data_IF_964764235712
#
_entry.id   IF_964764235712
#
_cell.length_a   1.000
_cell.length_b   1.000
_cell.length_c   1.000
_cell.angle_alpha   90.00
_cell.angle_beta   90.00
_cell.angle_gamma   90.00
#
_symmetry.space_group_name_H-M   'P 1'
#
loop_
_entity.id
_entity.type
_entity.pdbx_description
1 polymer ?
#
# COMPACT_ATOMS: atom_id res chain seq x y z
N UNK A 1 20.33 25.26 12.21
CA UNK A 1 21.24 23.96 12.31
C UNK A 1 20.63 22.63 11.99
N UNK A 2 20.59 21.71 11.56
CA UNK A 2 20.14 20.68 11.73
C UNK A 2 20.03 19.69 13.06
N UNK A 3 18.99 19.36 13.87
CA UNK A 3 19.32 18.75 14.86
C UNK A 3 18.63 17.42 15.19
N UNK A 4 18.41 16.73 14.19
CA UNK A 4 17.54 15.96 13.97
C UNK A 4 17.91 14.71 12.13
N UNK A 5 17.26 13.71 12.53
CA UNK A 5 17.50 12.84 11.12
C UNK A 5 16.64 12.88 9.64
N UNK A 6 15.56 14.17 9.76
CA UNK A 6 14.50 14.80 9.12
C UNK A 6 15.42 16.15 8.77
N UNK A 7 16.37 16.70 9.68
CA UNK A 7 16.97 17.87 9.30
C UNK A 7 16.44 18.93 9.58
N UNK A 8 15.48 19.02 10.61
CA UNK A 8 14.22 19.88 11.03
C UNK A 8 13.45 19.98 10.16
N UNK A 9 13.01 18.94 8.79
CA UNK A 9 11.81 18.86 8.16
C UNK A 9 10.41 19.21 8.80
N UNK A 10 9.91 19.86 9.03
CA UNK A 10 8.68 20.23 10.12
C UNK A 10 7.48 19.56 9.10
N UNK A 11 7.97 19.56 8.10
CA UNK A 11 6.41 19.53 7.34
C UNK A 11 6.54 18.07 6.94
N UNK A 12 7.71 16.84 6.45
CA UNK A 12 7.79 15.96 6.74
C UNK A 12 7.52 15.10 7.87
N UNK A 13 7.60 15.95 9.36
CA UNK A 13 7.28 14.89 10.35
C UNK A 13 5.52 15.03 10.41
N UNK A 14 5.22 16.35 10.21
CA UNK A 14 3.69 16.53 10.23
C UNK A 14 3.08 15.57 9.61
N UNK A 15 3.70 15.58 8.53
CA UNK A 15 3.40 14.49 7.10
C UNK A 15 3.34 13.32 7.52
N UNK A 16 4.18 12.76 8.19
CA UNK A 16 4.29 10.85 8.47
C UNK A 16 3.56 10.81 9.67
N UNK A 17 3.56 11.99 10.68
CA UNK A 17 2.98 11.41 12.24
C UNK A 17 0.87 11.44 11.77
N UNK A 18 0.46 12.17 10.84
CA UNK A 18 -0.43 12.26 10.13
C UNK A 18 -0.91 10.61 9.69
N UNK A 19 0.04 10.74 8.27
CA UNK A 19 -0.19 9.39 7.55
C UNK A 19 -0.16 8.21 8.39
N UNK A 20 0.84 8.00 9.51
CA UNK A 20 1.34 7.05 10.53
C UNK A 20 0.13 6.35 11.46
N UNK A 21 -0.32 7.49 12.27
CA UNK A 21 -1.84 7.57 12.80
C UNK A 21 -2.88 6.96 12.16
N UNK A 22 -3.21 7.77 11.46
CA UNK A 22 -4.28 7.86 10.04
C UNK A 22 -4.81 6.11 10.16
N UNK A 23 -3.51 5.82 9.18
CA UNK A 23 -3.03 4.31 8.26
C UNK A 23 -3.36 3.32 9.25
N UNK A 24 -3.08 3.46 10.58
CA UNK A 24 -3.37 2.70 11.87
C UNK A 24 -5.02 2.79 12.05
N UNK A 25 -5.21 3.50 12.49
CA UNK A 25 -6.85 3.88 12.80
C UNK A 25 -7.25 3.14 11.76
N UNK A 26 -7.21 3.61 10.57
CA UNK A 26 -8.34 3.17 9.52
C UNK A 26 -7.85 1.75 8.98
N UNK A 27 -7.11 1.20 8.80
CA UNK A 27 -6.48 0.09 8.70
C UNK A 27 -7.43 -1.12 9.63
N UNK A 28 -6.86 -0.84 10.75
CA UNK A 28 -7.29 -1.75 11.97
C UNK A 28 -8.56 -1.94 11.69
N UNK A 29 -10.09 -0.52 12.08
CA UNK A 29 -10.90 -0.86 12.06
C UNK A 29 -11.24 -1.56 10.43
N UNK A 30 -10.82 -1.67 9.28
CA UNK A 30 -11.01 -2.60 8.54
C UNK A 30 -10.86 -4.04 8.82
N UNK A 31 -10.23 -4.08 9.33
CA UNK A 31 -9.73 -5.33 9.75
C UNK A 31 -10.59 -6.28 10.84
N UNK A 32 -10.85 -5.55 11.62
CA UNK A 32 -12.10 -5.59 13.04
C UNK A 32 -13.45 -5.80 12.30
N UNK A 33 -13.77 -4.97 11.27
CA UNK A 33 -14.95 -4.88 10.72
C UNK A 33 -15.33 -5.72 10.19
N UNK A 34 -14.09 -6.57 9.21
CA UNK A 34 -14.61 -7.83 8.41
C UNK A 34 -14.25 -9.28 9.45
N UNK A 35 -13.49 -9.08 10.79
CA UNK A 35 -13.67 -10.15 11.68
C UNK A 35 -14.87 -10.25 12.30
N UNK A 36 -15.33 -8.96 12.53
CA UNK A 36 -16.91 -8.91 13.37
C UNK A 36 -17.79 -9.62 12.69
N UNK A 37 -17.79 -9.03 11.30
CA UNK A 37 -18.66 -9.88 10.34
C UNK A 37 -18.43 -10.98 9.54
N UNK A 38 -17.31 -11.70 9.70
CA UNK A 38 -17.19 -12.96 9.57
C UNK A 38 -17.68 -13.81 10.88
N UNK A 39 -17.27 -13.74 11.99
CA UNK A 39 -17.87 -13.91 13.66
C UNK A 39 -19.52 -14.24 13.28
N UNK A 40 -19.80 -12.82 13.06
CA UNK A 40 -21.65 -12.92 13.19
C UNK A 40 -21.89 -13.61 11.91
N UNK A 41 -21.76 -13.57 10.67
CA UNK A 41 -21.99 -14.78 9.46
C UNK A 41 -21.56 -16.06 9.84
N UNK A 42 -21.01 -16.74 10.56
CA UNK A 42 -21.10 -18.13 10.75
C UNK A 42 -22.07 -18.69 11.70
N UNK A 43 -22.66 -17.41 12.62
CA UNK A 43 -23.60 -18.13 13.52
C UNK A 43 -24.99 -18.15 12.30
N UNK A 44 -24.92 -17.54 10.85
CA UNK A 44 -26.30 -17.42 10.27
C UNK A 44 -26.08 -17.77 9.07
N UNK A 45 -26.27 -19.19 8.59
CA UNK A 45 -26.00 -19.87 7.80
C UNK A 45 -27.39 -20.77 7.24
N UNK A 46 -28.09 -19.86 6.22
CA UNK A 46 -29.23 -20.54 5.63
C UNK A 46 -28.63 -21.11 4.50
N UNK A 47 -29.26 -22.25 3.86
CA UNK A 47 -29.16 -23.06 2.84
C UNK A 47 -29.36 -22.80 2.09
N UNK A 48 -30.52 -22.06 1.34
CA UNK A 48 -31.46 -21.83 0.46
C UNK A 48 -30.76 -20.65 -0.25
N UNK A 49 -29.64 -20.29 -0.53
CA UNK A 49 -29.18 -19.17 -1.65
C UNK A 49 -29.42 -19.97 -3.24
N UNK A 50 -30.09 -19.34 -3.81
CA UNK A 50 -29.67 -19.45 -5.34
C UNK A 50 -28.67 -19.54 -5.95
N UNK A 51 -28.34 -19.93 -7.07
CA UNK A 51 -26.70 -20.18 -8.14
C UNK A 51 -26.32 -18.64 -7.92
N UNK A 52 -27.10 -17.59 -8.87
CA UNK A 52 -26.76 -16.75 -8.73
C UNK A 52 -26.37 -15.40 -7.29
N UNK A 53 -26.93 -15.78 -6.79
CA UNK A 53 -26.62 -15.13 -5.51
C UNK A 53 -25.31 -15.93 -4.52
N UNK A 54 -25.17 -17.25 -5.40
CA UNK A 54 -23.85 -17.62 -4.33
C UNK A 54 -23.09 -17.27 -5.42
N UNK A 55 -22.86 -17.05 -6.50
CA UNK A 55 -21.74 -16.67 -7.99
C UNK A 55 -21.61 -15.05 -7.13
N UNK A 56 -22.44 -14.06 -6.82
CA UNK A 56 -22.19 -12.69 -6.39
C UNK A 56 -21.25 -12.56 -4.61
N UNK A 57 -21.97 -13.88 -3.76
CA UNK A 57 -21.33 -14.20 -2.37
C UNK A 57 -20.23 -14.36 -2.40
N UNK A 58 -19.60 -15.11 -3.73
CA UNK A 58 -18.11 -15.82 -3.93
C UNK A 58 -17.19 -14.69 -4.54
N UNK A 59 -17.37 -13.58 -5.21
CA UNK A 59 -16.68 -12.76 -5.71
C UNK A 59 -16.51 -11.82 -4.25
N UNK A 60 -17.48 -11.19 -3.76
CA UNK A 60 -17.32 -10.41 -2.47
C UNK A 60 -16.90 -11.06 -1.13
N UNK A 61 -16.85 -12.60 -1.31
CA UNK A 61 -15.69 -13.07 -0.63
C UNK A 61 -13.99 -13.30 -0.60
N UNK A 62 -14.16 -13.42 -2.43
CA UNK A 62 -12.78 -12.99 -2.85
C UNK A 62 -12.07 -11.37 -2.46
N UNK A 63 -12.80 -10.52 -3.04
CA UNK A 63 -12.32 -9.19 -2.86
C UNK A 63 -11.97 -8.80 -1.14
N UNK A 64 -13.25 -9.05 -0.31
CA UNK A 64 -12.88 -8.93 0.94
C UNK A 64 -11.66 -9.51 1.52
N UNK A 65 -11.23 -10.33 0.86
CA UNK A 65 -9.77 -11.27 1.38
C UNK A 65 -8.77 -10.29 1.23
N UNK A 66 -8.72 -9.73 -0.27
CA UNK A 66 -7.71 -9.24 -1.00
C UNK A 66 -7.55 -7.82 -0.42
N UNK A 67 -8.73 -7.27 0.34
CA UNK A 67 -8.63 -5.88 0.54
C UNK A 67 -8.07 -5.98 1.92
N UNK A 68 -8.06 -7.09 2.92
CA UNK A 68 -7.70 -7.28 4.32
C UNK A 68 -6.05 -7.59 4.43
N UNK A 69 -5.69 -8.04 3.15
CA UNK A 69 -4.34 -8.77 3.09
C UNK A 69 -3.65 -7.22 2.47
N UNK A 70 -4.19 -6.52 2.06
CA UNK A 70 -4.03 -4.86 1.50
C UNK A 70 -3.99 -3.67 3.01
N UNK A 71 -4.87 -3.95 3.55
CA UNK A 71 -4.56 -3.45 4.83
C UNK A 71 -3.99 -4.19 6.07
N UNK A 72 -3.66 -5.45 5.50
CA UNK A 72 -2.36 -5.89 6.73
C UNK A 72 -0.55 -4.91 6.19
N UNK A 73 -0.98 -5.04 4.60
CA UNK A 73 0.27 -4.34 4.09
C UNK A 73 0.67 -2.97 4.43
N UNK A 74 -0.96 -2.53 4.53
CA UNK A 74 -0.68 -0.95 4.51
C UNK A 74 -0.37 -0.32 6.26
N UNK A 75 -0.71 -1.36 6.95
CA UNK A 75 -0.68 -1.34 8.51
C UNK A 75 1.23 -1.10 8.88
N UNK A 76 1.70 -2.16 8.10
CA UNK A 76 3.42 -2.37 8.13
C UNK A 76 3.79 -0.86 7.78
N UNK A 77 3.51 -0.56 6.75
CA UNK A 77 3.56 0.69 5.94
C UNK A 77 3.47 1.95 7.28
N UNK A 78 2.35 1.83 7.78
CA UNK A 78 2.21 2.88 8.95
C UNK A 78 3.21 2.80 10.67
N UNK A 79 3.12 1.44 10.66
CA UNK A 79 3.96 1.55 11.90
C UNK A 79 5.48 1.42 11.39
N UNK A 80 6.15 1.43 9.72
CA UNK A 80 7.19 2.07 9.67
C UNK A 80 7.49 3.36 9.82
N UNK A 81 6.21 4.54 9.73
CA UNK A 81 6.45 5.50 9.51
C UNK A 81 6.37 5.85 11.14
N UNK A 82 5.84 5.67 12.07
CA UNK A 82 5.79 5.94 13.61
C UNK A 82 7.03 5.35 14.14
N UNK A 83 7.99 4.35 13.57
CA UNK A 83 9.35 3.73 14.12
C UNK A 83 9.89 4.97 13.55
N UNK A 84 10.24 5.49 12.07
CA UNK A 84 10.96 6.21 11.78
C UNK A 84 11.15 8.19 12.81
N UNK A 85 9.66 8.11 12.95
CA UNK A 85 9.27 9.55 14.12
C UNK A 85 9.88 9.55 15.14
N UNK A 86 9.73 8.33 16.12
CA UNK A 86 10.20 7.89 17.00
C UNK A 86 11.51 8.31 16.93
N UNK A 87 12.16 7.64 16.14
CA UNK A 87 13.56 7.50 16.34
C UNK A 87 14.05 8.98 15.65
N UNK A 88 13.81 9.68 15.01
CA UNK A 88 13.66 11.38 14.64
C UNK A 88 13.91 12.18 15.99
N UNK A 89 12.40 11.87 17.12
CA UNK A 89 12.35 12.78 17.84
C UNK A 89 13.84 12.01 18.89
N UNK A 90 13.98 10.76 19.37
CA UNK A 90 14.66 10.42 20.35
C UNK A 90 15.76 10.47 20.21
N UNK A 91 16.50 10.40 18.67
CA UNK A 91 18.13 10.60 18.47
C UNK A 91 18.43 11.69 18.22
N UNK A 92 17.14 12.85 17.66
CA UNK A 92 17.31 14.48 17.75
C UNK A 92 17.42 14.97 19.07
N UNK A 93 16.80 14.53 20.08
CA UNK A 93 16.83 14.92 21.76
C UNK A 93 18.23 14.28 22.22
N UNK A 94 18.59 13.24 21.97
CA UNK A 94 19.67 12.53 22.68
C UNK A 94 20.99 12.56 22.52
N UNK A 95 20.58 12.83 21.01
CA UNK A 95 22.21 12.96 19.97
C UNK A 95 22.01 14.40 19.34
N UNK A 96 21.84 15.71 19.94
CA UNK A 96 22.05 16.73 18.96
C UNK A 96 23.05 17.11 18.20
N UNK A 97 24.21 16.67 19.02
CA UNK A 97 25.59 17.21 18.41
C UNK A 97 25.78 16.03 17.67
N UNK A 98 25.45 15.07 17.42
CA UNK A 98 26.13 14.10 16.31
C UNK A 98 25.12 14.79 15.02
N UNK A 99 24.15 15.30 14.75
CA UNK A 99 23.47 15.35 13.74
C UNK A 99 23.60 17.10 13.48
N UNK A 100 24.07 17.90 14.07
CA UNK A 100 24.60 19.27 14.33
C UNK A 100 25.78 19.20 13.42
N UNK A 101 26.78 18.00 13.70
CA UNK A 101 28.35 18.02 13.44
C UNK A 101 28.45 18.61 11.94
N UNK A 102 29.61 19.17 11.57
CA UNK A 102 29.77 18.89 9.88
C UNK A 102 30.43 17.94 9.49
N UNK A 103 31.43 17.46 10.36
CA UNK A 103 32.25 16.38 9.75
C UNK A 103 31.79 15.02 10.39
N UNK A 104 30.54 14.41 9.62
CA UNK A 104 30.11 13.35 9.88
C UNK A 104 30.85 11.99 9.49
N UNK A 105 31.31 12.33 8.44
CA UNK A 105 32.01 10.77 7.67
C UNK A 105 32.73 10.29 8.85
N UNK A 106 33.54 10.38 9.93
CA UNK A 106 34.06 9.79 11.13
C UNK A 106 33.85 9.37 11.78
N UNK A 107 32.05 9.30 12.38
CA UNK A 107 31.45 9.23 13.30
C UNK A 107 30.12 8.39 13.06
N UNK A 108 30.20 7.40 14.03
CA UNK A 108 29.33 5.99 14.09
C UNK A 108 27.85 6.68 14.10
N UNK A 109 27.03 6.39 13.51
CA UNK A 109 25.61 6.66 13.37
C UNK A 109 25.01 5.28 14.34
N UNK A 110 24.45 5.86 15.59
CA UNK A 110 23.80 4.67 16.39
C UNK A 110 22.58 4.23 15.99
N UNK A 111 21.90 4.89 15.01
CA UNK A 111 20.50 4.45 14.67
C UNK A 111 20.46 3.18 13.80
N UNK A 112 21.92 3.29 13.19
CA UNK A 112 21.89 2.10 12.02
C UNK A 112 21.91 0.85 12.72
N UNK A 113 22.57 0.95 14.02
CA UNK A 113 22.94 -0.17 14.65
C UNK A 113 21.63 -0.98 15.52
N UNK A 114 20.36 0.18 15.80
CA UNK A 114 19.14 -0.61 16.21
C UNK A 114 18.86 -1.23 15.91
N UNK A 115 18.11 -1.70 16.16
CA UNK A 115 17.16 -3.64 16.14
C UNK A 115 15.67 -2.69 15.19
N UNK A 116 15.68 -1.92 15.64
CA UNK A 116 14.66 -1.12 15.14
C UNK A 116 14.37 -0.43 13.64
N UNK A 117 15.61 0.07 13.44
CA UNK A 117 16.16 0.56 11.70
C UNK A 117 15.96 -0.69 10.95
N UNK A 118 16.79 -1.67 11.53
CA UNK A 118 16.50 -3.31 10.55
C UNK A 118 15.47 -3.53 10.14
N UNK A 119 14.10 -3.38 11.78
CA UNK A 119 12.97 -4.09 11.34
C UNK A 119 12.18 -2.45 10.43
N UNK A 120 11.99 -1.62 10.57
CA UNK A 120 12.21 -0.28 9.56
C UNK A 120 12.11 -0.56 7.86
N UNK A 121 13.78 -1.28 8.02
CA UNK A 121 13.45 -1.47 6.14
C UNK A 121 13.17 -2.53 6.11
N UNK A 122 12.98 -3.71 6.72
CA UNK A 122 11.72 -4.59 6.02
C UNK A 122 10.70 -4.30 6.30
N UNK A 123 9.87 -3.42 6.92
CA UNK A 123 8.33 -2.97 6.83
C UNK A 123 8.73 -2.16 6.09
N UNK A 124 9.11 -1.07 5.32
CA UNK A 124 9.39 -0.39 4.00
C UNK A 124 9.19 -1.20 3.18
N UNK A 125 10.27 -2.27 2.96
CA UNK A 125 10.56 -2.83 1.55
C UNK A 125 8.98 -4.03 1.26
N UNK A 126 8.53 -4.19 2.41
CA UNK A 126 7.82 -5.54 2.33
C UNK A 126 6.24 -4.31 1.88
N UNK A 127 5.85 -3.24 2.78
CA UNK A 127 4.49 -2.77 2.75
C UNK A 127 4.80 -1.96 0.99
N UNK A 128 5.75 -1.79 0.89
CA UNK A 128 5.75 -0.85 -0.33
C UNK A 128 5.95 -1.43 -2.08
N UNK A 129 6.28 -2.99 -1.67
CA UNK A 129 6.08 -3.64 -3.11
C UNK A 129 4.33 -4.58 -2.72
N UNK A 130 4.08 -4.36 -1.48
CA UNK A 130 3.04 -5.25 -1.53
C UNK A 130 1.87 -4.16 -1.55
N UNK A 131 1.65 -3.19 -1.51
CA UNK A 131 0.87 -2.08 -2.45
C UNK A 131 0.79 -1.76 -3.29
N UNK A 132 1.19 -2.21 -4.17
CA UNK A 132 1.49 -2.34 -6.12
C UNK A 132 0.92 -3.76 -6.41
N UNK A 133 1.51 -4.95 -5.47
CA UNK A 133 1.01 -5.95 -6.16
C UNK A 133 -0.15 -6.90 -5.31
N UNK A 134 -0.66 -6.41 -4.63
CA UNK A 134 -1.62 -6.46 -4.00
C UNK A 134 -3.36 -6.15 -5.31
N UNK A 135 -3.06 -4.74 -5.31
CA UNK A 135 -3.52 -4.32 -6.07
C UNK A 135 -4.00 -4.38 -7.85
N UNK A 136 -2.75 -5.14 -8.32
CA UNK A 136 -1.95 -6.11 -9.24
C UNK A 136 -3.14 -7.46 -9.61
N UNK A 137 -2.96 -8.11 -8.67
CA UNK A 137 -3.92 -9.35 -8.13
C UNK A 137 -5.93 -9.34 -8.22
N UNK A 138 -5.89 -7.91 -7.32
CA UNK A 138 -6.91 -7.56 -7.57
C UNK A 138 -7.66 -7.45 -8.74
N UNK A 139 -6.58 -6.27 -9.65
CA UNK A 139 -7.39 -5.99 -11.15
C UNK A 139 -7.82 -7.18 -11.75
N UNK A 140 -6.63 -8.63 -11.32
CA UNK A 140 -6.38 -9.26 -12.57
C UNK A 140 -8.01 -10.48 -12.46
N UNK A 141 -7.90 -10.31 -11.20
CA UNK A 141 -9.52 -10.91 -10.22
C UNK A 141 -10.65 -10.63 -11.17
N UNK A 142 -10.50 -8.91 -10.55
CA UNK A 142 -11.73 -8.63 -11.64
C UNK A 142 -11.84 -8.78 -13.28
N UNK A 143 -10.71 -8.63 -13.93
CA UNK A 143 -10.76 -8.90 -15.30
C UNK A 143 -11.25 -10.33 -15.82
N UNK A 144 -10.72 -11.57 -14.93
CA UNK A 144 -11.37 -12.62 -15.20
C UNK A 144 -12.66 -12.93 -14.90
N UNK A 145 -13.31 -12.16 -13.93
CA UNK A 145 -14.69 -12.39 -12.99
C UNK A 145 -15.39 -11.72 -14.68
N UNK A 146 -15.22 -10.44 -14.70
CA UNK A 146 -15.83 -9.40 -15.44
C UNK A 146 -16.08 -10.01 -17.29
N UNK A 147 -14.73 -10.68 -17.66
CA UNK A 147 -14.85 -10.98 -19.18
C UNK A 147 -14.78 -12.39 -19.18
N UNK A 148 -15.04 -12.95 -18.68
CA UNK A 148 -15.31 -15.11 -18.09
C UNK A 148 -15.88 -15.03 -17.43
N UNK A 149 -17.06 -14.92 -17.22
CA UNK A 149 -18.03 -15.04 -15.82
C UNK A 149 -18.24 -16.75 -15.68
N UNK A 150 -17.98 -17.38 -16.90
CA UNK A 150 -18.56 -19.10 -17.02
C UNK A 150 -17.05 -19.94 -16.77
N UNK A 151 -15.55 -18.81 -16.54
CA UNK A 151 -14.44 -19.73 -16.81
C UNK A 151 -14.40 -20.30 -15.26
N UNK A 152 -13.30 -21.86 -15.77
CA UNK A 152 -12.92 -22.39 -14.52
C UNK A 152 -11.96 -21.91 -14.12
N UNK A 153 -11.22 -20.74 -14.66
CA UNK A 153 -10.08 -19.94 -14.27
C UNK A 153 -11.01 -18.89 -12.96
N UNK A 154 -11.51 -18.26 -12.46
CA UNK A 154 -11.98 -17.77 -11.46
C UNK A 154 -11.40 -17.69 -10.55
N UNK A 155 -11.02 -17.06 -9.95
CA UNK A 155 -10.87 -17.27 -8.49
C UNK A 155 -11.56 -17.32 -7.42
N UNK A 156 -11.57 -18.74 -6.54
CA UNK A 156 -11.85 -19.07 -5.31
C UNK A 156 -10.90 -18.25 -4.61
N UNK A 157 -11.63 -18.36 -3.38
CA UNK A 157 -11.44 -18.29 -2.16
C UNK A 157 -9.42 -19.29 -2.08
N UNK A 158 -9.52 -20.20 -1.80
CA UNK A 158 -9.03 -20.96 -2.04
C UNK A 158 -7.51 -20.47 -2.79
N UNK A 159 -8.11 -20.55 -4.19
CA UNK A 159 -6.77 -20.11 -4.64
C UNK A 159 -6.40 -18.04 -4.64
N UNK A 160 -6.94 -17.56 -4.48
CA UNK A 160 -6.70 -16.48 -3.65
C UNK A 160 -5.94 -16.33 -2.60
N UNK A 161 -6.33 -17.29 -1.72
CA UNK A 161 -5.19 -17.50 -0.49
C UNK A 161 -3.78 -17.86 -0.48
N UNK A 162 -3.84 -19.31 -1.89
CA UNK A 162 -2.47 -19.47 -2.24
C UNK A 162 -1.50 -18.43 -3.17
N UNK A 163 -2.08 -17.53 -3.98
CA UNK A 163 -1.34 -16.59 -4.69
C UNK A 163 -1.15 -15.31 -3.74
N UNK A 164 -1.65 -15.18 -2.66
CA UNK A 164 -1.83 -14.17 -1.63
C UNK A 164 -0.32 -14.53 -0.66
N UNK A 165 -0.53 -16.22 -0.45
CA UNK A 165 0.28 -16.82 0.42
C UNK A 165 2.00 -16.54 -0.58
N UNK A 166 1.63 -16.54 -2.01
CA UNK A 166 2.97 -16.63 -2.65
C UNK A 166 3.58 -15.15 -3.10
N UNK A 167 2.40 -14.48 -2.57
CA UNK A 167 2.69 -12.96 -3.31
C UNK A 167 3.43 -12.30 -1.82
N UNK A 168 3.38 -12.91 -0.67
CA UNK A 168 3.83 -12.60 0.66
C UNK A 168 5.17 -13.37 1.11
N UNK A 169 5.53 -14.41 0.46
CA UNK A 169 6.90 -14.99 0.19
C UNK A 169 8.20 -14.88 -0.51
N UNK A 170 7.46 -13.96 -1.93
CA UNK A 170 8.06 -13.21 -2.40
C UNK A 170 8.63 -12.24 -2.10
N UNK A 171 7.81 -11.27 -1.41
CA UNK A 171 7.89 -10.08 -1.09
C UNK A 171 8.52 -10.06 0.26
N UNK A 172 8.64 -10.89 0.88
CA UNK A 172 10.15 -10.99 2.24
C UNK A 172 11.03 -11.69 1.53
N UNK A 173 11.02 -12.09 0.79
CA UNK A 173 12.53 -12.77 0.59
C UNK A 173 12.93 -11.56 -0.44
N UNK A 174 12.54 -10.31 -1.33
CA UNK A 174 12.67 -9.46 -1.56
C UNK A 174 13.24 -8.60 -0.73
N UNK A 175 12.47 -8.13 0.23
CA UNK A 175 12.75 -7.56 1.67
C UNK A 175 13.85 -7.69 2.19
N UNK A 176 14.44 -9.05 2.46
CA UNK A 176 15.52 -9.71 3.25
C UNK A 176 16.77 -9.14 3.13
N UNK A 177 16.68 -9.03 1.26
CA UNK A 177 17.47 -9.53 0.89
C UNK A 177 18.16 -7.55 1.39
N UNK A 178 17.83 -6.49 1.25
CA UNK A 178 18.45 -5.37 1.62
C UNK A 178 18.19 -5.65 3.22
N UNK A 179 17.71 -5.78 3.95
CA UNK A 179 18.13 -6.52 5.59
C UNK A 179 19.20 -7.23 5.86
N UNK A 180 19.21 -8.50 5.05
CA UNK A 180 20.47 -8.99 6.05
C UNK A 180 21.76 -8.75 5.62
N UNK A 181 21.91 -7.49 4.34
CA UNK A 181 23.17 -7.47 3.63
C UNK A 181 23.92 -6.10 4.66
N UNK A 182 23.02 -5.09 4.87
CA UNK A 182 22.95 -4.60 6.06
C UNK A 182 23.48 -4.65 7.25
N UNK A 183 23.00 -5.84 8.20
CA UNK A 183 23.52 -6.57 9.44
C UNK A 183 24.59 -7.42 9.04
N UNK A 184 24.92 -7.74 7.65
CA UNK A 184 26.16 -8.29 7.22
C UNK A 184 27.29 -7.39 7.25
N UNK A 185 27.56 -6.43 6.85
CA UNK A 185 28.38 -5.65 6.45
C UNK A 185 28.33 -4.02 7.22
N UNK A 186 27.22 -3.95 8.52
CA UNK A 186 27.46 -3.27 9.46
C UNK A 186 27.74 -2.06 9.00
N UNK A 187 26.69 -1.28 8.23
CA UNK A 187 26.75 -0.07 7.49
C UNK A 187 26.71 1.36 8.38
N UNK A 188 27.49 1.48 9.46
CA UNK A 188 27.45 2.36 10.27
C UNK A 188 27.82 4.19 10.42
N UNK A 189 28.59 3.94 9.12
CA UNK A 189 29.20 5.75 9.23
C UNK A 189 28.35 6.43 7.94
N UNK A 190 27.24 7.28 8.02
CA UNK A 190 26.28 7.48 7.43
C UNK A 190 24.80 8.21 7.99
N UNK A 191 24.96 9.01 7.21
CA UNK A 191 23.97 10.31 7.75
C UNK A 191 22.96 11.04 6.43
N UNK A 192 23.68 9.93 5.78
CA UNK A 192 22.45 10.85 4.18
C UNK A 192 20.99 10.57 4.72
N UNK A 193 20.40 10.72 3.50
CA UNK A 193 18.76 10.83 3.73
C UNK A 193 18.09 9.10 3.69
N UNK A 194 18.79 8.51 3.00
CA UNK A 194 18.49 6.94 3.03
C UNK A 194 19.09 6.20 4.18
N UNK A 195 20.28 6.26 4.57
CA UNK A 195 20.50 6.03 6.30
C UNK A 195 19.55 6.74 7.05
N UNK A 196 19.25 7.64 7.37
CA UNK A 196 18.29 8.08 8.45
C UNK A 196 16.68 7.16 8.38
N UNK A 197 16.53 7.08 6.91
CA UNK A 197 15.09 6.55 7.14
C UNK A 197 15.24 5.04 6.82
N UNK A 198 16.10 4.67 6.73
CA UNK A 198 16.61 3.10 7.14
C UNK A 198 16.71 2.31 6.01
N UNK A 199 16.73 3.10 4.92
CA UNK A 199 16.55 2.45 3.24
C UNK A 199 17.58 1.52 2.61
N UNK A 200 17.54 1.26 1.95
CA UNK A 200 18.85 -0.02 1.23
C UNK A 200 19.92 0.94 1.10
N UNK A 201 21.43 0.78 1.88
CA UNK A 201 22.20 1.27 1.11
C UNK A 201 23.47 0.32 1.37
N UNK A 202 24.77 0.21 0.56
CA UNK A 202 25.25 -0.82 0.67
C UNK A 202 26.85 -0.34 0.31
N UNK A 203 27.91 -1.20 0.59
CA UNK A 203 29.29 -0.04 0.24
C UNK A 203 29.37 -0.54 -1.16
N UNK A 204 28.87 -1.48 -1.73
CA UNK A 204 29.12 -1.54 -2.89
C UNK A 204 27.73 -0.88 -4.24
N UNK A 205 27.88 0.37 -4.46
CA UNK A 205 27.02 0.71 -5.18
C UNK A 205 26.24 0.47 -6.12
N UNK A 206 26.84 -1.28 -6.42
CA UNK A 206 26.02 -1.41 -7.77
C UNK A 206 25.10 -2.06 -7.32
N UNK A 207 25.00 -2.98 -5.97
CA UNK A 207 23.93 -3.78 -5.56
C UNK A 207 22.69 -2.64 -5.40
N UNK A 208 23.19 -1.12 -4.23
CA UNK A 208 22.31 -0.69 -3.87
C UNK A 208 21.33 -0.13 -4.97
N UNK A 209 21.95 0.04 -6.41
CA UNK A 209 21.49 0.53 -7.31
C UNK A 209 20.80 -0.12 -8.13
N UNK A 210 21.14 -1.33 -8.32
CA UNK A 210 20.45 -2.58 -8.84
C UNK A 210 18.96 -2.96 -7.65
N UNK A 211 19.04 -2.89 -6.56
CA UNK A 211 18.05 -3.26 -6.27
C UNK A 211 16.91 -1.83 -6.21
N UNK A 212 17.23 -0.69 -5.73
CA UNK A 212 16.46 0.54 -6.25
C UNK A 212 15.78 0.51 -7.61
N UNK A 213 16.69 0.06 -8.71
CA UNK A 213 16.18 0.14 -9.76
C UNK A 213 15.27 -0.91 -10.63
N UNK A 214 15.47 -2.37 -9.87
CA UNK A 214 15.00 -3.55 -10.00
C UNK A 214 12.92 -3.17 -9.49
N UNK A 215 13.01 -2.69 -8.01
CA UNK A 215 12.06 -1.84 -7.43
C UNK A 215 11.09 -0.64 -8.59
N UNK A 216 11.92 -0.21 -9.30
CA UNK A 216 11.63 0.54 -10.10
C UNK A 216 10.84 0.31 -11.53
N UNK A 217 11.14 -0.51 -11.74
CA UNK A 217 11.23 -1.43 -13.02
C UNK A 217 9.81 -2.87 -12.79
N UNK A 218 9.75 -3.45 -11.40
CA UNK A 218 8.52 -3.88 -10.58
C UNK A 218 7.43 -3.17 -10.53
N UNK A 219 7.60 -1.81 -10.28
CA UNK A 219 6.55 -0.63 -9.88
C UNK A 219 6.05 -0.73 -11.34
N UNK A 220 6.62 -0.26 -12.33
CA UNK A 220 6.22 0.34 -13.97
C UNK A 220 5.67 -0.77 -14.46
N UNK A 221 6.46 -2.39 -14.33
CA UNK A 221 5.82 -2.98 -14.90
C UNK A 221 4.15 -3.50 -14.29
N UNK A 222 4.00 -3.74 -12.90
CA UNK A 222 2.76 -3.96 -13.00
C UNK A 222 2.03 -2.73 -12.97
N UNK A 223 2.14 -1.41 -12.94
CA UNK A 223 1.30 0.03 -13.21
C UNK A 223 1.17 -0.31 -14.55
N UNK A 224 1.61 -0.81 -15.30
CA UNK A 224 1.60 -0.48 -16.52
C UNK A 224 0.65 -1.66 -17.06
N UNK A 225 0.87 -2.85 -16.60
CA UNK A 225 -0.15 -3.98 -16.89
C UNK A 225 -1.73 -3.69 -16.18
N UNK A 226 -1.44 -3.11 -14.79
CA UNK A 226 -2.60 -2.83 -14.31
C UNK A 226 -3.59 -1.94 -15.09
N UNK A 227 -2.97 -0.70 -15.89
CA UNK A 227 -3.78 0.33 -16.91
C UNK A 227 -4.26 -0.55 -18.30
N UNK A 228 -3.27 -1.71 -18.46
CA UNK A 228 -3.70 -2.06 -20.12
C UNK A 228 -5.25 -3.37 -19.65
N UNK A 229 -5.16 -3.51 -18.10
CA UNK A 229 -6.76 -4.63 -18.01
C UNK A 229 -7.63 -3.37 -17.27
N UNK A 230 -7.52 -2.02 -16.74
CA UNK A 230 -8.32 -1.77 -16.93
C UNK A 230 -8.96 -1.09 -18.27
N UNK A 231 -8.17 -0.48 -18.82
CA UNK A 231 -8.97 -0.28 -20.46
C UNK A 231 -9.49 -1.50 -21.26
N UNK A 232 -8.79 -2.37 -21.16
CA UNK A 232 -9.90 -3.70 -21.88
C UNK A 232 -10.74 -3.84 -20.80
N UNK A 233 -11.18 -3.92 -19.95
CA UNK A 233 -12.44 -4.03 -18.74
C UNK A 233 -13.20 -2.62 -19.04
N UNK A 234 -12.54 -1.99 -19.54
CA UNK A 234 -13.51 -0.42 -19.69
C UNK A 234 -14.35 -0.50 -20.99
N UNK A 235 -13.58 -1.11 -22.40
CA UNK A 235 -13.56 -1.08 -23.75
C UNK A 235 -14.58 -2.44 -23.42
N UNK A 236 -14.54 -3.64 -22.88
CA UNK A 236 -15.35 -4.52 -22.46
C UNK A 236 -16.73 -3.98 -22.22
N UNK A 237 -17.21 -3.64 -21.01
CA UNK A 237 -18.15 -2.57 -20.73
C UNK A 237 -19.16 -2.51 -21.18
N UNK A 238 -18.41 -0.86 -22.24
CA UNK A 238 -18.83 -0.32 -23.01
C UNK A 238 -19.43 -0.63 -24.49
N UNK A 239 -18.88 -1.96 -25.04
CA UNK A 239 -19.30 -2.51 -26.13
C UNK A 239 -20.43 -3.56 -25.59
N UNK A 240 -20.30 -4.18 -24.22
CA UNK A 240 -21.88 -5.37 -24.06
C UNK A 240 -22.64 -4.53 -23.00
N UNK A 241 -22.54 -2.99 -22.93
CA UNK A 241 -23.35 -1.98 -22.41
C UNK A 241 -24.73 -1.94 -22.73
N UNK A 242 -24.61 -2.23 -23.72
CA UNK A 242 -26.67 -2.24 -24.58
C UNK A 242 -27.73 -3.26 -23.97
N UNK A 243 -26.71 -4.52 -23.28
CA UNK A 243 -28.01 -5.45 -22.72
C UNK A 243 -27.91 -6.18 -21.16
N UNK A 244 -27.32 -5.49 -20.38
CA UNK A 244 -26.93 -5.34 -19.35
C UNK A 244 -27.57 -4.72 -17.98
N UNK A 245 -28.73 -4.66 -17.98
CA UNK A 245 -29.83 -3.99 -16.60
C UNK A 245 -30.09 -4.44 -15.87
N UNK A 246 -29.38 -5.53 -14.94
CA UNK A 246 -29.55 -6.49 -14.08
C UNK A 246 -28.90 -5.73 -12.44
N UNK A 247 -30.00 -5.83 -11.75
CA UNK A 247 -29.62 -5.60 -10.29
C UNK A 247 -27.68 -6.08 -9.94
N UNK A 248 -27.26 -7.15 -10.18
CA UNK A 248 -26.15 -7.67 -9.91
C UNK A 248 -25.25 -6.42 -10.62
N UNK A 249 -25.08 -6.50 -12.05
CA UNK A 249 -24.37 -5.62 -12.62
C UNK A 249 -24.01 -4.07 -12.21
N UNK A 250 -25.28 -3.65 -11.12
CA UNK A 250 -24.76 -2.78 -10.59
C UNK A 250 -23.71 -2.44 -9.68
N UNK A 251 -24.13 -3.64 -8.37
CA UNK A 251 -23.44 -4.27 -7.55
C UNK A 251 -22.01 -4.38 -7.86
N UNK A 252 -21.76 -5.25 -9.07
CA UNK A 252 -20.20 -5.36 -9.81
C UNK A 252 -19.66 -4.22 -9.98
N UNK A 253 -20.56 -3.01 -10.45
CA UNK A 253 -19.87 -1.87 -11.66
C UNK A 253 -19.19 -1.04 -9.85
N UNK A 254 -20.27 -1.05 -9.11
CA UNK A 254 -20.15 -0.12 -7.76
C UNK A 254 -18.30 -0.55 -7.09
N UNK A 255 -18.67 -2.56 -7.19
CA UNK A 255 -16.81 -2.49 -6.68
C UNK A 255 -15.84 -2.53 -7.44
N UNK A 256 -16.31 -2.08 -9.05
CA UNK A 256 -15.13 -2.36 -9.99
C UNK A 256 -14.68 -0.40 -9.92
N UNK A 257 -15.33 0.28 -9.72
CA UNK A 257 -15.33 1.43 -9.10
C UNK A 257 -14.67 2.00 -8.03
N UNK A 258 -14.84 0.89 -7.01
CA UNK A 258 -13.92 1.31 -5.74
C UNK A 258 -12.50 0.88 -6.49
N UNK A 259 -12.27 -0.63 -6.51
CA UNK A 259 -10.97 -0.65 -6.96
C UNK A 259 -10.48 0.21 -7.59
N UNK A 260 -11.08 0.69 -8.86
CA UNK A 260 -10.05 1.80 -9.42
C UNK A 260 -9.58 2.48 -8.63
N UNK A 261 -10.73 3.14 -8.05
CA UNK A 261 -10.54 4.27 -6.85
C UNK A 261 -8.92 4.18 -6.10
N UNK A 262 -8.95 2.83 -5.45
CA UNK A 262 -7.72 2.32 -4.87
C UNK A 262 -6.43 2.33 -5.51
N UNK A 263 -6.29 1.54 -6.61
CA UNK A 263 -5.64 1.40 -8.07
C UNK A 263 -4.94 3.01 -8.39
N UNK A 264 -5.93 3.56 -8.52
CA UNK A 264 -5.13 5.27 -9.57
C UNK A 264 -4.69 5.80 -8.03
N UNK A 265 -5.27 5.71 -6.48
CA UNK A 265 -5.03 6.66 -5.36
C UNK A 265 -3.18 5.74 -5.26
N UNK A 266 -3.03 4.21 -5.26
CA UNK A 266 -1.75 3.84 -4.86
C UNK A 266 -0.88 4.18 -6.15
N UNK A 267 -1.15 4.68 -7.52
CA UNK A 267 -0.48 5.23 -8.44
C UNK A 267 -0.06 6.62 -8.21
N UNK A 268 -0.79 7.38 -7.97
CA UNK A 268 -0.55 8.35 -7.63
C UNK A 268 0.40 8.96 -6.57
N UNK A 269 0.16 8.33 -5.87
CA UNK A 269 1.01 8.79 -4.44
C UNK A 269 2.34 7.99 -4.24
N UNK A 270 2.24 6.97 -5.25
CA UNK A 270 3.74 6.33 -5.61
C UNK A 270 4.75 7.12 -6.42
N UNK A 271 4.17 7.49 -7.46
CA UNK A 271 4.42 7.75 -8.78
C UNK A 271 5.94 9.26 -8.39
N UNK A 272 5.29 10.30 -7.92
CA UNK A 272 5.83 11.14 -7.71
C UNK A 272 7.43 10.75 -6.82
N UNK A 273 7.01 9.63 -6.06
CA UNK A 273 8.58 9.44 -5.38
C UNK A 273 9.39 8.76 -5.97
N UNK A 274 8.93 8.16 -7.22
CA UNK A 274 9.35 7.73 -8.24
C UNK A 274 10.41 7.86 -9.00
N UNK A 275 9.48 9.36 -9.49
CA UNK A 275 9.76 10.22 -10.88
C UNK A 275 11.39 11.52 -10.33
N UNK A 276 10.80 12.02 -8.57
CA UNK A 276 11.31 12.74 -8.74
C UNK A 276 13.12 11.80 -8.25
N UNK A 277 12.99 10.55 -7.87
CA UNK A 277 14.76 10.14 -7.45
C UNK A 277 15.17 10.07 -9.23
N UNK A 278 14.11 9.68 -10.18
CA UNK A 278 14.53 9.53 -11.62
C UNK A 278 15.55 10.77 -11.96
N UNK A 279 14.29 12.06 -11.51
CA UNK A 279 15.04 13.29 -12.03
C UNK A 279 16.67 13.52 -11.27
N UNK A 280 16.63 13.47 -10.28
CA UNK A 280 17.64 13.62 -9.06
C UNK A 280 18.71 12.76 -9.71
N UNK A 281 18.58 11.45 -10.24
CA UNK A 281 19.94 10.79 -10.86
C UNK A 281 20.58 11.31 -12.17
N UNK A 282 19.66 12.03 -12.74
CA UNK A 282 19.95 12.72 -14.08
C UNK A 282 20.92 14.17 -13.84
N UNK A 283 22.06 14.04 -14.03
CA UNK A 283 23.06 15.45 -14.36
C UNK A 283 22.18 16.17 -15.53
N UNK A 284 21.55 15.81 -16.00
CA UNK A 284 21.13 17.29 -16.96
C UNK A 284 20.34 18.56 -16.29
N UNK A 285 19.43 17.96 -14.88
CA UNK A 285 18.62 18.79 -14.75
C UNK A 285 19.21 19.42 -13.43
N UNK A 286 20.88 19.88 -13.09
CA UNK A 286 21.48 20.18 -12.17
C UNK A 286 21.06 20.54 -10.69
N UNK A 287 20.10 19.98 -10.48
CA UNK A 287 19.44 20.37 -8.96
C UNK A 287 19.76 20.12 -7.52
N UNK A 288 20.31 20.80 -6.70
CA UNK A 288 21.46 20.98 -5.62
C UNK A 288 20.86 19.61 -4.28
N UNK A 289 21.86 19.18 -4.22
CA UNK A 289 22.18 18.23 -3.17
C UNK A 289 21.10 18.35 -2.09
N UNK A 290 21.43 19.40 -1.20
CA UNK A 290 20.07 19.89 -0.07
C UNK A 290 18.59 19.60 -0.81
N UNK A 291 18.45 20.01 -2.12
CA UNK A 291 16.40 20.24 -2.30
C UNK A 291 16.31 18.99 -2.42
N UNK A 292 17.08 17.72 -3.03
CA UNK A 292 16.70 16.40 -2.82
C UNK A 292 16.67 15.92 -1.30
N UNK A 293 17.87 16.52 -0.09
CA UNK A 293 17.68 15.51 0.95
C UNK A 293 16.06 15.71 1.75
N UNK A 294 16.17 17.13 1.40
CA UNK A 294 14.19 17.75 2.17
C UNK A 294 13.18 16.98 1.15
N UNK A 295 13.32 16.99 0.16
CA UNK A 295 11.71 16.31 -0.83
C UNK A 295 12.01 14.89 -0.43
N UNK A 296 12.87 14.68 -0.53
CA UNK A 296 12.72 12.93 -0.58
C UNK A 296 11.96 12.25 0.69
N UNK A 297 12.21 12.88 2.04
CA UNK A 297 11.46 12.34 2.87
C UNK A 297 9.97 12.63 2.87
N UNK A 298 9.65 13.84 2.43
CA UNK A 298 8.20 13.91 2.11
C UNK A 298 7.39 13.48 1.15
N UNK A 299 8.12 12.67 -0.15
CA UNK A 299 7.80 12.11 -1.13
C UNK A 299 7.54 10.58 -0.69
N UNK A 300 8.58 10.15 0.00
CA UNK A 300 8.48 8.74 0.69
C UNK A 300 7.36 8.48 1.38
N UNK A 301 7.31 9.66 2.55
CA UNK A 301 5.79 9.43 3.56
C UNK A 301 4.46 9.63 2.96
N UNK A 302 4.13 10.76 1.88
CA UNK A 302 3.65 10.61 1.09
C UNK A 302 3.17 9.51 0.13
N UNK A 303 4.12 8.60 -0.21
CA UNK A 303 3.88 7.15 -0.36
C UNK A 303 2.92 5.82 -0.03
N UNK A 304 2.54 6.67 1.25
CA UNK A 304 1.57 5.80 2.19
C UNK A 304 0.60 6.33 2.53
N UNK A 305 0.14 7.58 1.50
CA UNK A 305 -0.82 8.02 2.21
C UNK A 305 -1.93 7.36 1.52
N UNK A 306 -1.84 5.96 0.57
CA UNK A 306 -2.53 5.24 -0.38
C UNK A 306 -2.70 4.37 0.74
N UNK A 307 -2.36 4.02 1.88
CA UNK A 307 -2.72 3.32 3.35
C UNK A 307 -3.87 4.06 3.81
N UNK A 308 -4.22 5.24 3.79
CA UNK A 308 -5.13 6.17 4.50
C UNK A 308 -6.56 6.36 3.53
N UNK A 309 -6.34 6.48 1.76
CA UNK A 309 -7.33 6.38 1.07
C UNK A 309 -7.99 5.29 0.91
N UNK A 310 -7.13 4.19 0.45
CA UNK A 310 -7.71 2.69 0.27
C UNK A 310 -8.97 2.58 1.46
N UNK A 311 -8.40 2.65 2.64
CA UNK A 311 -9.69 2.17 3.60
C UNK A 311 -10.94 3.02 3.43
N UNK A 312 -10.61 4.28 3.50
CA UNK A 312 -11.32 5.64 3.65
C UNK A 312 -12.41 4.92 2.13
N UNK A 313 -11.65 4.70 0.82
CA UNK A 313 -12.19 4.73 -0.37
C UNK A 313 -13.25 3.19 -0.31
N UNK A 314 -13.08 2.29 0.11
CA UNK A 314 -13.66 1.05 0.92
C UNK A 314 -14.69 1.21 1.56
N UNK A 315 -14.44 1.70 2.36
CA UNK A 315 -15.57 2.52 3.98
C UNK A 315 -16.75 3.19 3.28
N UNK A 316 -16.44 4.36 2.48
CA UNK A 316 -17.27 5.00 2.08
C UNK A 316 -18.37 4.79 1.28
N UNK A 317 -17.69 3.85 -0.12
CA UNK A 317 -18.71 3.29 -0.84
C UNK A 317 -19.06 2.32 -0.71
N UNK A 318 -18.57 1.26 0.30
CA UNK A 318 -19.08 0.30 0.74
C UNK A 318 -20.18 -0.27 2.17
N UNK A 319 -20.33 0.81 3.08
CA UNK A 319 -21.28 1.27 3.92
C UNK A 319 -22.04 2.32 3.86
N UNK A 320 -22.05 3.28 3.13
CA UNK A 320 -22.97 4.16 2.33
C UNK A 320 -24.00 3.21 1.21
N UNK A 321 -23.37 2.49 0.70
CA UNK A 321 -24.31 1.56 -0.48
C UNK A 321 -25.23 0.83 0.74
N UNK A 322 -25.02 0.23 1.94
CA UNK A 322 -25.87 -0.81 2.76
C UNK A 322 -26.60 0.68 3.10
N UNK A 323 -26.16 1.36 3.86
CA UNK A 323 -27.65 2.44 4.44
C UNK A 323 -28.75 2.90 3.45
N UNK A 324 -27.96 3.52 2.49
CA UNK A 324 -29.19 3.81 1.51
C UNK A 324 -29.97 2.59 1.11
N UNK A 325 -29.67 1.42 1.08
CA UNK A 325 -30.27 -0.04 0.69
C UNK A 325 -31.62 -0.43 1.81
N UNK A 326 -30.74 -0.34 3.27
CA UNK A 326 -32.03 -0.41 4.31
C UNK A 326 -32.61 1.20 4.46
N UNK A 327 -32.02 1.87 4.45
CA UNK A 327 -33.11 3.38 4.65
C UNK A 327 -34.60 3.35 3.44
N UNK A 328 -34.07 2.69 1.87
CA UNK A 328 -35.06 2.46 1.25
C UNK A 328 -36.12 1.33 1.58
N UNK A 329 -35.53 0.11 2.38
CA UNK A 329 -36.16 -1.23 2.43
C UNK A 329 -37.39 -0.72 3.77
N UNK A 330 -36.55 0.10 4.50
CA UNK A 330 -37.42 0.81 5.43
C UNK A 330 -38.74 2.10 5.26
N UNK A 331 -38.17 2.91 3.92
CA UNK A 331 -39.43 3.50 3.46
C UNK A 331 -40.26 2.53 2.56
N UNK A 332 -39.84 1.76 1.85
CA UNK A 332 -40.86 0.97 1.24
C UNK A 332 -41.71 -0.17 2.07
N UNK A 333 -41.80 -0.60 3.05
CA UNK A 333 -41.88 -1.55 4.13
C UNK A 333 -43.69 -0.15 4.51
N UNK A 334 -43.36 1.14 5.05
CA UNK A 334 -43.64 2.08 5.55
C UNK A 334 -44.79 2.55 4.28
N UNK A 335 -45.04 2.45 3.26
CA UNK A 335 -46.22 2.79 2.17
C UNK A 335 -46.83 1.52 1.92
N UNK A 336 -46.80 0.33 2.06
CA UNK A 336 -47.68 -0.90 2.34
C UNK A 336 -48.44 -1.10 3.48
N UNK A 337 -48.54 -0.07 4.43
CA UNK A 337 -49.08 0.08 5.53
C UNK A 337 -50.31 1.44 5.19
#
# INVERSE_FOLDING_TARGET
MASSFLQNNEAARILAWSIGIAGILCNFAILWYNYKYKLLKINIQNPLANHRQQSARKTSTVTNHLICQLAIANLLGSIYLIIILSADLYYGYHYPNLYRNPNRKNVTNPWLLSPFCHLSRFLYFTSSVMSILLPSVIVIDRFIAIIFPYSKFRFNIYRCRLITLMCWLVVIAYALIPTIRNIAFRLTKAFDTNANLCLYRDIVLIYSTNHRLSRQIIYFILTGMIAILYVIIFIYIKFKGRNMQSRTNRLERKVLIIMIIITISNICTLFPAFFARAVFRNPAFNIPRQTFQRALPILIFASFASGVINPIAYFILSVLGKCNANLLACCKAQKTL
#
